data_IF_880077068486
#
_entry.id   IF_880077068486
#
_cell.length_a   1.000
_cell.length_b   1.000
_cell.length_c   1.000
_cell.angle_alpha   90.00
_cell.angle_beta   90.00
_cell.angle_gamma   90.00
#
_symmetry.space_group_name_H-M   'P 1'
#
loop_
_entity.id
_entity.type
_entity.pdbx_description
1 polymer ?
#
# COMPACT_ATOMS: atom_id res chain seq x y z
N UNK A 1 -25.17 -1.88 11.29
CA UNK A 1 -24.17 -2.13 10.48
C UNK A 1 -23.56 -2.75 11.96
N UNK A 2 -22.28 -3.71 12.08
CA UNK A 2 -21.45 -3.78 13.25
C UNK A 2 -20.69 -2.34 12.95
N UNK A 3 -20.04 -2.07 14.10
CA UNK A 3 -19.37 -0.76 13.96
C UNK A 3 -17.47 -1.36 13.96
N UNK A 4 -17.33 -0.55 12.38
CA UNK A 4 -16.28 -1.08 11.93
C UNK A 4 -15.06 -0.04 12.64
N UNK A 5 -13.72 -0.97 13.29
CA UNK A 5 -12.60 -0.06 13.53
C UNK A 5 -12.43 1.10 12.37
N UNK A 6 -11.71 2.01 12.90
CA UNK A 6 -10.49 2.86 11.86
C UNK A 6 -9.77 2.21 11.23
N UNK A 7 -9.59 2.88 10.14
CA UNK A 7 -8.77 2.70 9.40
C UNK A 7 -7.54 4.23 9.33
N UNK A 8 -6.21 3.36 9.28
CA UNK A 8 -4.96 4.27 9.00
C UNK A 8 -4.79 4.60 7.79
N UNK A 9 -4.99 5.24 6.85
CA UNK A 9 -3.40 5.64 5.71
C UNK A 9 -2.81 6.24 5.64
N UNK A 10 -1.75 5.54 5.00
CA UNK A 10 -0.56 6.62 5.06
C UNK A 10 -0.16 6.56 3.88
N UNK A 11 0.54 7.95 3.78
CA UNK A 11 0.65 8.77 2.58
C UNK A 11 2.46 9.78 2.65
N UNK A 12 3.08 9.59 2.02
CA UNK A 12 4.37 10.37 1.83
C UNK A 12 4.50 11.11 0.43
N UNK A 13 4.62 12.54 1.21
CA UNK A 13 4.35 13.49 -0.07
C UNK A 13 5.74 14.49 0.24
N UNK A 14 6.27 15.27 -0.74
CA UNK A 14 6.54 16.25 -1.01
C UNK A 14 6.36 17.31 -1.29
N UNK A 15 5.15 17.70 -1.16
CA UNK A 15 3.91 18.72 -1.62
C UNK A 15 4.32 19.47 -2.99
N UNK A 16 5.08 18.78 -3.77
CA UNK A 16 5.25 19.70 -5.47
C UNK A 16 4.03 20.10 -5.09
N UNK A 17 4.09 21.52 -6.80
CA UNK A 17 2.75 22.28 -6.35
C UNK A 17 1.95 21.38 -7.49
N UNK A 18 2.33 20.73 -8.46
CA UNK A 18 1.50 20.26 -9.48
C UNK A 18 0.50 18.94 -8.54
N UNK A 19 1.34 18.62 -6.94
CA UNK A 19 0.70 17.45 -6.62
C UNK A 19 -0.44 18.13 -5.41
N UNK A 20 -0.29 18.60 -4.62
CA UNK A 20 -1.27 19.98 -3.77
C UNK A 20 -2.25 19.55 -4.33
N UNK A 21 -2.73 19.88 -5.33
CA UNK A 21 -4.46 19.54 -5.88
C UNK A 21 -5.05 18.14 -6.14
N UNK A 22 -3.93 16.97 -5.70
CA UNK A 22 -4.05 15.47 -6.03
C UNK A 22 -4.02 15.04 -4.73
N UNK A 23 -3.70 15.89 -3.48
CA UNK A 23 -3.74 15.47 -2.00
C UNK A 23 -4.85 15.98 -1.62
N UNK A 24 -4.86 17.04 -1.77
CA UNK A 24 -6.28 17.32 -1.62
C UNK A 24 -7.68 16.55 -2.50
N UNK A 25 -7.32 16.16 -3.48
CA UNK A 25 -8.65 15.15 -4.15
C UNK A 25 -8.34 13.50 -3.36
N UNK A 26 -7.12 13.25 -2.99
CA UNK A 26 -6.97 12.02 -2.03
C UNK A 26 -7.76 12.21 -0.69
N UNK A 27 -7.39 13.15 0.02
CA UNK A 27 -8.40 13.86 1.21
C UNK A 27 -9.79 13.65 0.98
N UNK A 28 -10.34 14.18 0.00
CA UNK A 28 -11.39 14.07 -0.36
C UNK A 28 -12.45 12.58 -0.69
N UNK A 29 -11.43 11.78 -1.32
CA UNK A 29 -11.79 10.56 -1.18
C UNK A 29 -11.55 9.41 0.02
N UNK A 30 -10.73 10.00 0.92
CA UNK A 30 -11.24 9.74 1.89
C UNK A 30 -12.35 10.20 2.97
N UNK A 31 -12.99 11.26 2.83
CA UNK A 31 -14.10 11.66 3.47
C UNK A 31 -15.59 10.67 2.72
N UNK A 32 -15.21 10.40 1.32
CA UNK A 32 -16.28 9.20 0.69
C UNK A 32 -16.46 7.72 1.71
N UNK A 33 -15.60 7.29 2.54
CA UNK A 33 -15.53 6.12 2.91
C UNK A 33 -16.43 6.27 4.32
N UNK A 34 -17.25 4.98 3.97
CA UNK A 34 -18.16 4.35 4.50
C UNK A 34 -17.98 3.70 6.20
N UNK A 35 -16.49 4.07 6.40
CA UNK A 35 -16.11 3.58 7.68
C UNK A 35 -14.77 4.85 8.73
N UNK A 36 -14.76 4.91 9.62
CA UNK A 36 -13.65 5.78 10.45
C UNK A 36 -12.73 5.68 9.76
N UNK A 37 -11.67 6.84 10.01
CA UNK A 37 -10.19 6.65 8.97
C UNK A 37 -9.37 7.85 9.82
N UNK A 38 -8.30 7.56 9.84
CA UNK A 38 -7.18 8.16 9.79
C UNK A 38 -6.15 8.75 9.38
N UNK A 39 -5.30 9.76 8.72
CA UNK A 39 -4.28 9.91 7.90
C UNK A 39 -3.05 9.84 8.42
N UNK A 40 -1.81 9.67 7.92
CA UNK A 40 -0.49 10.15 8.95
C UNK A 40 0.14 10.15 7.53
N UNK A 41 0.41 11.96 7.53
CA UNK A 41 1.17 12.37 6.14
C UNK A 41 2.42 12.59 6.42
N UNK A 42 3.39 12.10 6.18
CA UNK A 42 5.10 12.23 6.25
C UNK A 42 5.03 12.85 4.81
N UNK A 43 5.76 14.08 5.53
CA UNK A 43 6.62 15.53 4.85
C UNK A 43 7.70 15.50 4.41
N UNK A 44 8.13 14.27 3.36
CA UNK A 44 9.38 14.16 2.64
C UNK A 44 10.16 15.30 2.43
N UNK A 45 11.01 16.33 3.30
CA UNK A 45 11.51 17.29 3.40
C UNK A 45 10.86 18.41 2.51
N UNK A 46 9.12 18.34 2.78
CA UNK A 46 8.13 19.60 2.55
C UNK A 46 8.18 20.33 4.01
N UNK A 47 7.78 21.85 3.39
CA UNK A 47 7.29 22.91 4.37
C UNK A 47 6.01 22.41 4.76
N UNK A 48 5.67 22.32 5.71
CA UNK A 48 4.61 21.88 6.69
C UNK A 48 3.25 23.27 6.02
N UNK A 49 3.72 24.58 6.09
CA UNK A 49 2.90 25.43 5.85
C UNK A 49 2.38 25.21 4.35
N UNK A 50 2.89 24.48 3.42
CA UNK A 50 2.43 24.06 2.41
C UNK A 50 0.95 23.08 2.45
N UNK A 51 0.96 22.76 3.47
CA UNK A 51 0.10 21.76 3.13
C UNK A 51 -1.76 22.28 3.30
N UNK A 52 -2.35 21.78 2.22
CA UNK A 52 -3.82 22.13 1.93
C UNK A 52 -4.83 22.75 3.69
N UNK A 53 -5.03 23.73 3.81
CA UNK A 53 -6.29 23.49 4.79
C UNK A 53 -6.97 22.86 4.82
N UNK A 54 -7.57 22.20 3.80
CA UNK A 54 -8.54 21.54 4.90
C UNK A 54 -7.86 19.73 5.38
N UNK A 55 -6.86 19.84 4.52
CA UNK A 55 -5.99 18.40 5.74
C UNK A 55 -5.00 19.12 6.89
N UNK A 56 -4.49 20.35 6.69
CA UNK A 56 -3.95 20.54 8.00
C UNK A 56 -5.14 21.03 9.13
N UNK A 57 -6.04 21.52 8.85
CA UNK A 57 -7.32 21.54 10.03
C UNK A 57 -8.22 20.47 10.00
N UNK A 58 -7.97 19.36 9.39
CA UNK A 58 -8.69 18.06 9.46
C UNK A 58 -8.05 17.08 11.15
N UNK A 59 -9.05 17.26 12.33
CA UNK A 59 -8.25 16.41 13.66
C UNK A 59 -8.18 14.79 13.30
N UNK A 60 -8.40 14.59 12.28
CA UNK A 60 -8.30 12.66 11.51
C UNK A 60 -7.11 12.59 11.04
N UNK A 61 -6.56 13.84 10.55
CA UNK A 61 -5.14 14.05 9.64
C UNK A 61 -3.61 14.36 10.66
N UNK A 62 -3.09 13.87 10.87
CA UNK A 62 -1.31 13.71 11.16
C UNK A 62 -0.48 14.11 10.54
N UNK A 63 0.10 15.04 10.73
CA UNK A 63 1.49 15.70 9.68
C UNK A 63 2.83 15.24 10.41
N UNK A 64 3.29 14.53 9.88
CA UNK A 64 4.84 13.94 10.71
C UNK A 64 5.91 14.77 9.94
N UNK A 65 6.42 16.15 9.82
CA UNK A 65 7.67 16.93 8.94
C UNK A 65 8.77 15.85 9.22
N UNK A 66 9.69 15.71 8.14
CA UNK A 66 11.11 14.64 8.02
C UNK A 66 11.54 15.80 7.39
N UNK A 67 13.18 15.02 7.27
CA UNK A 67 14.01 15.88 5.98
C UNK A 67 13.58 15.04 5.23
N UNK A 68 14.51 15.28 4.13
CA UNK A 68 14.28 14.78 2.90
C UNK A 68 14.89 13.22 2.83
N UNK A 69 14.45 12.05 3.10
CA UNK A 69 14.88 10.65 3.19
C UNK A 69 14.13 9.87 2.40
N UNK A 70 13.56 10.08 1.28
CA UNK A 70 12.92 9.20 0.64
C UNK A 70 11.71 8.50 0.79
N UNK A 71 10.50 8.30 -0.44
CA UNK A 71 9.64 7.47 -0.01
C UNK A 71 9.18 6.59 0.86
N UNK A 72 9.98 5.73 0.98
CA UNK A 72 10.18 4.46 1.40
C UNK A 72 10.38 4.63 3.17
N UNK A 73 11.66 5.49 3.57
CA UNK A 73 11.58 5.82 4.48
C UNK A 73 10.33 6.81 5.28
N UNK A 74 10.13 7.44 4.42
CA UNK A 74 8.65 8.51 5.03
C UNK A 74 8.21 7.44 5.56
N UNK A 75 6.99 6.87 4.54
CA UNK A 75 6.55 5.80 5.04
C UNK A 75 6.45 5.03 5.97
N UNK A 76 8.02 4.62 6.39
CA UNK A 76 8.22 3.51 7.40
C UNK A 76 8.63 4.35 8.51
N UNK A 77 8.71 5.46 8.89
CA UNK A 77 8.88 6.23 9.82
C UNK A 77 6.68 6.35 10.18
N UNK A 78 6.39 6.79 8.75
CA UNK A 78 4.89 7.22 9.73
C UNK A 78 4.28 6.01 10.00
N UNK A 79 4.45 5.00 9.85
CA UNK A 79 4.11 3.78 10.69
C UNK A 79 3.95 3.39 11.83
N UNK A 80 5.10 4.52 12.68
CA UNK A 80 5.22 4.55 13.83
C UNK A 80 4.20 5.47 14.56
N UNK A 81 3.65 6.11 14.00
CA UNK A 81 2.62 6.99 14.17
C UNK A 81 1.55 6.07 13.92
N UNK A 82 1.40 5.21 13.46
CA UNK A 82 -0.20 4.35 13.26
C UNK A 82 -0.42 3.72 14.68
N UNK A 83 -1.99 3.85 14.96
CA UNK A 83 -2.36 3.37 16.22
C UNK A 83 -3.43 2.36 15.93
N UNK A 84 -4.26 2.27 14.84
CA UNK A 84 -5.34 1.80 14.27
C UNK A 84 -5.02 -0.10 14.03
N UNK A 85 -5.65 -1.35 14.08
CA UNK A 85 -5.42 -2.33 13.81
C UNK A 85 -5.20 -2.62 12.82
N UNK A 86 -5.53 -1.67 11.23
CA UNK A 86 -5.80 -1.79 10.24
C UNK A 86 -5.34 -0.66 9.56
N UNK A 87 -4.12 -1.01 8.68
CA UNK A 87 -3.28 0.42 7.93
C UNK A 87 -3.23 0.43 6.36
N UNK A 88 -3.54 1.83 5.22
CA UNK A 88 -3.46 0.46 4.19
C UNK A 88 -2.38 2.28 3.96
N UNK A 89 -1.42 1.58 2.71
CA UNK A 89 -0.27 3.11 2.19
C UNK A 89 -1.54 3.58 0.60
N UNK A 90 -1.09 4.84 0.32
CA UNK A 90 -1.55 5.45 -0.77
C UNK A 90 -0.53 6.19 -1.11
N UNK A 91 -0.79 6.77 -2.20
CA UNK A 91 -0.18 7.64 -2.87
C UNK A 91 -0.61 9.08 -2.99
N UNK A 92 0.13 10.16 -3.02
CA UNK A 92 0.00 11.58 -2.37
C UNK A 92 -1.01 12.23 -4.25
N UNK A 93 -0.97 11.27 -4.80
CA UNK A 93 -1.93 11.64 -6.34
C UNK A 93 -2.72 10.73 -6.92
N UNK A 94 -2.78 9.71 -5.96
CA UNK A 94 -4.16 8.96 -6.18
C UNK A 94 -5.21 8.68 -5.36
N UNK A 95 -6.31 8.60 -5.24
CA UNK A 95 -8.04 7.99 -4.93
C UNK A 95 -8.31 6.99 -4.55
N UNK A 96 -9.37 6.49 -3.26
CA UNK A 96 -9.51 5.53 -3.13
C UNK A 96 -11.18 5.41 -4.01
N UNK A 97 -12.21 4.26 -4.59
CA UNK A 97 -12.93 4.52 -4.78
C UNK A 97 -13.82 4.39 -3.34
N UNK A 98 -15.18 4.99 -3.98
CA UNK A 98 -16.17 4.93 -2.67
C UNK A 98 -16.33 3.54 -2.20
N UNK A 99 -16.71 3.24 -0.51
CA UNK A 99 -16.63 1.98 0.31
C UNK A 99 -15.34 1.25 0.26
N UNK A 100 -14.23 1.45 -0.38
CA UNK A 100 -12.92 0.72 -0.81
C UNK A 100 -12.32 0.25 0.48
N UNK A 101 -12.75 0.82 1.53
CA UNK A 101 -12.40 0.64 3.22
C UNK A 101 -13.07 -0.19 3.18
N UNK A 102 -14.79 -0.15 3.60
CA UNK A 102 -15.45 -0.52 4.34
C UNK A 102 -15.56 -1.81 3.60
N UNK A 103 -15.35 -2.48 2.35
CA UNK A 103 -15.82 -4.00 1.71
C UNK A 103 -14.54 -4.55 1.61
N UNK A 104 -13.10 -3.99 2.09
CA UNK A 104 -11.96 -4.49 2.33
C UNK A 104 -11.95 -4.84 4.45
N UNK A 105 -12.51 -4.22 4.96
CA UNK A 105 -12.40 -4.46 6.29
C UNK A 105 -13.61 -5.10 7.06
N UNK A 106 -15.20 -5.30 6.35
CA UNK A 106 -15.67 -6.26 6.23
C UNK A 106 -15.42 -7.92 5.69
N UNK A 107 -14.29 -7.71 5.17
CA UNK A 107 -14.18 -9.31 4.80
C UNK A 107 -13.14 -9.68 6.04
N UNK A 108 -11.93 -8.61 6.36
CA UNK A 108 -10.82 -8.75 7.35
C UNK A 108 -11.53 -9.13 8.39
N UNK A 109 -12.55 -8.72 9.15
CA UNK A 109 -13.31 -8.96 10.58
C UNK A 109 -14.11 -10.08 10.23
N UNK A 110 -14.65 -10.00 9.29
CA UNK A 110 -15.59 -11.22 9.12
C UNK A 110 -14.72 -12.77 9.15
N UNK A 111 -13.34 -12.61 8.89
CA UNK A 111 -12.53 -13.95 8.73
C UNK A 111 -11.45 -14.07 9.28
N UNK A 112 -11.00 -12.87 9.97
CA UNK A 112 -9.70 -13.02 10.54
C UNK A 112 -8.60 -13.11 10.03
N UNK A 113 -8.47 -12.82 8.63
CA UNK A 113 -7.34 -12.94 7.62
C UNK A 113 -6.36 -11.65 7.67
N UNK A 114 -5.25 -11.85 7.08
CA UNK A 114 -3.87 -10.84 7.18
C UNK A 114 -4.29 -9.54 6.52
N UNK A 115 -4.86 -9.93 5.55
CA UNK A 115 -5.09 -8.91 4.25
C UNK A 115 -6.07 -8.74 3.20
N UNK A 116 -6.56 -7.89 2.94
CA UNK A 116 -7.36 -7.74 1.73
C UNK A 116 -7.10 -6.43 0.83
N UNK A 117 -7.38 -7.27 -0.37
CA UNK A 117 -6.96 -5.60 -1.52
C UNK A 117 -8.27 -6.42 -2.80
N UNK A 118 -8.32 -5.35 -3.37
CA UNK A 118 -8.73 -5.28 -4.82
C UNK A 118 -8.27 -5.27 -5.86
N UNK A 119 -9.01 -4.89 -7.23
CA UNK A 119 -8.44 -4.61 -8.03
C UNK A 119 -8.12 -2.83 -7.95
N UNK A 120 -7.52 -2.19 -9.53
CA UNK A 120 -7.23 -0.63 -9.26
C UNK A 120 -7.95 -0.55 -11.06
N UNK A 121 -8.14 0.62 -10.87
CA UNK A 121 -8.41 1.75 -11.69
C UNK A 121 -7.25 2.77 -12.15
N UNK A 122 -7.22 2.51 -13.94
CA UNK A 122 -6.25 3.82 -14.22
C UNK A 122 -7.46 4.55 -14.20
N UNK A 123 -7.15 5.90 -13.37
CA UNK A 123 -8.16 7.67 -14.12
C UNK A 123 -7.33 8.13 -14.85
N UNK A 124 -7.68 9.09 -16.04
CA UNK A 124 -7.61 9.79 -17.12
C UNK A 124 -7.71 10.98 -16.70
N UNK A 125 -6.80 12.21 -17.42
CA UNK A 125 -7.51 13.40 -17.20
C UNK A 125 -8.92 13.70 -17.68
N UNK A 126 -9.63 13.24 -18.64
CA UNK A 126 -10.29 13.17 -19.20
C UNK A 126 -11.70 12.76 -18.32
N UNK A 127 -11.75 12.19 -16.94
CA UNK A 127 -12.49 11.77 -16.14
C UNK A 127 -12.84 10.09 -16.16
N UNK A 128 -12.12 9.70 -17.19
CA UNK A 128 -12.47 8.12 -17.80
C UNK A 128 -11.78 7.30 -16.89
N UNK A 129 -12.21 6.29 -16.61
CA UNK A 129 -11.26 4.94 -16.04
C UNK A 129 -11.34 3.65 -16.75
N UNK A 130 -10.14 3.02 -16.41
CA UNK A 130 -10.09 1.79 -17.40
C UNK A 130 -9.26 0.53 -16.00
N UNK A 131 -10.05 -0.22 -16.10
CA UNK A 131 -10.27 -1.15 -15.03
C UNK A 131 -9.04 -2.10 -15.21
N UNK A 132 -7.84 -2.11 -14.18
CA UNK A 132 -6.72 -2.93 -14.07
C UNK A 132 -6.81 -4.24 -13.07
N UNK A 133 -7.11 -5.65 -14.19
CA UNK A 133 -7.30 -6.50 -12.97
C UNK A 133 -5.64 -7.12 -12.96
N UNK A 134 -5.64 -7.53 -11.81
CA UNK A 134 -4.48 -7.84 -11.45
C UNK A 134 -4.44 -9.93 -12.28
N UNK A 135 -2.84 -10.22 -11.96
CA UNK A 135 -2.94 -11.44 -12.77
C UNK A 135 -3.76 -12.56 -11.38
N UNK A 136 -3.32 -12.74 -10.39
CA UNK A 136 -3.98 -13.16 -9.48
C UNK A 136 -5.53 -13.67 -9.34
N UNK A 137 -6.25 -14.57 -9.63
CA UNK A 137 -7.69 -14.65 -9.47
C UNK A 137 -8.27 -14.21 -8.27
N UNK A 138 -9.60 -13.73 -8.24
CA UNK A 138 -10.09 -13.30 -6.63
C UNK A 138 -10.23 -14.59 -6.18
N UNK A 139 -10.28 -14.24 -4.06
CA UNK A 139 -10.70 -15.82 -3.55
C UNK A 139 -9.29 -15.50 -2.70
N UNK A 140 -9.58 -16.39 -1.37
CA UNK A 140 -8.54 -16.55 -0.81
C UNK A 140 -7.33 -17.23 -1.20
N UNK A 141 -6.30 -16.31 -0.88
CA UNK A 141 -4.89 -16.89 -1.05
C UNK A 141 -3.98 -17.27 0.68
N UNK A 142 -3.47 -18.60 0.33
CA UNK A 142 -2.34 -18.62 2.00
C UNK A 142 -1.17 -17.60 1.34
N UNK A 143 -0.30 -17.50 2.47
CA UNK A 143 0.27 -16.91 2.87
C UNK A 143 1.31 -17.20 1.22
N UNK A 144 1.72 -16.21 1.07
CA UNK A 144 2.69 -16.06 -0.12
C UNK A 144 1.84 -16.59 -1.47
N UNK A 145 0.85 -17.39 -1.48
CA UNK A 145 0.43 -17.85 -3.17
C UNK A 145 -0.12 -17.01 -4.15
N UNK A 146 -0.49 -15.44 -3.56
CA UNK A 146 -0.57 -14.78 -4.19
C UNK A 146 0.73 -14.46 -5.36
N UNK A 147 1.99 -14.64 -5.28
CA UNK A 147 3.12 -14.25 -5.70
C UNK A 147 3.13 -15.45 -6.59
N UNK A 148 3.31 -16.62 -6.21
CA UNK A 148 3.21 -17.68 -7.57
C UNK A 148 2.31 -17.25 -8.96
N UNK A 149 1.38 -16.24 -8.96
CA UNK A 149 0.85 -15.30 -10.46
C UNK A 149 2.09 -14.63 -11.22
N UNK A 150 2.97 -14.26 -10.57
CA UNK A 150 4.00 -13.08 -10.62
C UNK A 150 5.00 -14.25 -11.63
N UNK A 151 4.78 -14.61 -13.06
CA UNK A 151 5.86 -15.60 -13.59
C UNK A 151 6.89 -15.11 -14.06
N UNK A 152 7.30 -13.94 -14.16
CA UNK A 152 8.84 -13.69 -14.29
C UNK A 152 8.83 -11.99 -13.84
N UNK A 153 9.75 -11.77 -13.46
CA UNK A 153 9.71 -10.07 -13.34
C UNK A 153 9.83 -8.92 -14.43
N UNK A 154 9.35 -9.25 -15.35
CA UNK A 154 8.59 -8.45 -16.63
C UNK A 154 7.12 -8.50 -16.43
N UNK A 155 6.77 -9.57 -16.38
CA UNK A 155 5.20 -9.81 -15.69
C UNK A 155 4.97 -8.90 -15.26
N UNK A 156 3.59 -8.81 -15.39
CA UNK A 156 2.18 -7.79 -14.25
C UNK A 156 2.48 -8.39 -13.11
N UNK A 157 2.86 -7.87 -12.27
CA UNK A 157 2.28 -7.88 -10.50
C UNK A 157 0.87 -8.39 -10.34
N UNK A 158 0.97 -8.98 -9.47
CA UNK A 158 -0.19 -9.84 -9.01
C UNK A 158 -1.59 -9.36 -8.16
N UNK A 159 -1.03 -8.51 -7.08
CA UNK A 159 -2.09 -7.11 -6.91
C UNK A 159 -1.22 -6.11 -6.91
N UNK A 160 -1.49 -4.83 -6.77
CA UNK A 160 -1.51 -3.69 -6.68
C UNK A 160 -0.84 -3.37 -5.24
N UNK A 161 0.07 -2.99 -4.76
CA UNK A 161 0.46 -2.22 -3.18
C UNK A 161 -0.16 -1.49 -2.40
N UNK A 162 -0.83 -0.98 -2.88
CA UNK A 162 -1.91 0.54 -2.50
C UNK A 162 -2.92 0.07 -2.70
N UNK A 163 -3.87 -1.17 -3.39
CA UNK A 163 -4.61 -1.47 -3.14
C UNK A 163 -5.09 -2.55 -1.93
N UNK A 164 -4.06 -2.82 -1.14
CA UNK A 164 -3.77 -3.72 -0.04
C UNK A 164 -4.09 -3.35 1.48
N UNK A 165 -4.96 -3.51 2.23
CA UNK A 165 -5.23 -3.38 3.64
C UNK A 165 -5.33 -4.37 4.61
N UNK A 166 -4.13 -4.24 5.01
CA UNK A 166 -3.89 -5.26 6.21
C UNK A 166 -3.59 -4.67 7.27
N UNK A 167 -3.47 -6.08 8.59
CA UNK A 167 -3.31 -5.75 9.92
C UNK A 167 -1.88 -4.67 10.12
N UNK A 168 -1.84 -4.15 10.91
CA UNK A 168 -1.02 -3.28 11.37
C UNK A 168 0.20 -3.78 11.52
N UNK A 169 0.11 -4.60 12.74
CA UNK A 169 1.06 -5.80 12.51
C UNK A 169 2.20 -6.16 11.80
N UNK A 170 1.25 -7.13 10.55
CA UNK A 170 2.06 -7.32 9.64
C UNK A 170 2.56 -6.59 8.79
N UNK A 171 2.23 -4.62 8.60
CA UNK A 171 2.90 -4.09 8.18
C UNK A 171 4.33 -3.44 8.83
N UNK A 172 4.09 -3.48 10.14
CA UNK A 172 5.18 -3.14 10.90
C UNK A 172 6.51 -4.42 10.69
N UNK A 173 6.17 -5.40 10.47
CA UNK A 173 6.58 -6.66 10.26
C UNK A 173 7.40 -6.74 8.77
N UNK A 174 6.65 -6.25 7.81
CA UNK A 174 6.64 -6.15 6.49
C UNK A 174 7.21 -4.74 6.44
N UNK A 175 8.35 -3.94 6.22
CA UNK A 175 8.41 -2.71 6.33
C UNK A 175 8.45 -2.51 4.53
N UNK A 176 8.46 -1.11 4.00
CA UNK A 176 9.25 -0.88 2.43
C UNK A 176 10.27 -1.01 2.42
N UNK A 177 10.71 -1.68 1.01
CA UNK A 177 12.26 -1.94 0.91
C UNK A 177 13.04 -0.10 0.80
N UNK A 178 14.47 -0.58 0.99
CA UNK A 178 15.83 0.45 0.74
C UNK A 178 15.91 0.57 -0.99
N UNK A 179 15.03 0.52 -1.56
CA UNK A 179 14.72 0.75 -3.09
C UNK A 179 14.72 1.93 -3.12
N UNK A 180 15.00 2.80 -4.29
CA UNK A 180 14.48 4.33 -4.78
C UNK A 180 13.13 4.24 -5.45
N UNK A 181 13.29 2.97 -5.99
CA UNK A 181 11.79 2.73 -6.79
C UNK A 181 11.32 1.20 -6.80
N UNK A 182 9.97 1.19 -6.75
CA UNK A 182 9.68 -0.81 -6.30
C UNK A 182 9.68 -1.16 -4.69
N UNK A 183 9.62 -0.41 -3.68
CA UNK A 183 10.07 -0.38 -2.50
C UNK A 183 8.62 -0.62 -1.63
N UNK A 184 7.53 -0.32 -2.32
CA UNK A 184 6.03 -0.78 -2.21
C UNK A 184 5.84 -2.29 -2.41
N UNK A 185 6.62 -2.78 -3.66
CA UNK A 185 6.30 -4.52 -3.99
C UNK A 185 7.11 -4.86 -3.05
N UNK A 186 8.35 -4.75 -2.48
CA UNK A 186 8.50 -5.53 -0.78
C UNK A 186 7.67 -5.43 -0.03
N UNK A 187 7.52 -4.30 0.32
CA UNK A 187 6.22 -4.50 1.63
C UNK A 187 5.15 -4.96 1.21
N UNK A 188 4.28 -5.15 -0.12
CA UNK A 188 3.15 -6.18 -0.60
C UNK A 188 3.60 -7.40 -0.31
N UNK A 189 4.71 -7.76 -0.93
CA UNK A 189 5.32 -9.21 -1.11
C UNK A 189 5.66 -9.80 0.34
N UNK A 190 6.08 -8.95 1.70
CA UNK A 190 5.90 -8.82 3.01
C UNK A 190 5.12 -9.37 3.47
N UNK A 191 4.25 -8.74 3.84
CA UNK A 191 3.04 -8.57 4.38
C UNK A 191 2.09 -9.60 3.80
N UNK A 192 1.87 -9.83 2.82
CA UNK A 192 1.28 -11.06 1.86
C UNK A 192 1.84 -12.52 2.07
N UNK A 193 2.58 -12.43 2.38
CA UNK A 193 4.02 -13.77 2.69
C UNK A 193 3.51 -14.41 4.11
N UNK A 194 3.68 -13.19 5.11
CA UNK A 194 3.25 -13.40 6.31
C UNK A 194 1.75 -13.79 6.64
N UNK A 195 0.91 -13.61 6.07
CA UNK A 195 -0.10 -14.11 6.54
C UNK A 195 -1.29 -14.31 5.06
N UNK A 196 -2.18 -15.40 5.29
CA UNK A 196 -3.08 -15.45 4.05
C UNK A 196 -4.08 -14.39 4.08
N UNK A 197 -5.08 -13.77 2.62
CA UNK A 197 -5.49 -13.04 2.70
C UNK A 197 -6.73 -13.30 1.70
N UNK A 198 -7.13 -12.17 0.91
CA UNK A 198 -8.00 -12.35 -0.36
C UNK A 198 -7.91 -11.07 -1.28
N UNK A 199 -8.06 -11.06 -2.39
CA UNK A 199 -8.06 -10.46 -3.45
C UNK A 199 -9.87 -10.62 -3.76
N UNK A 200 -10.49 -9.16 -3.62
CA UNK A 200 -12.02 -9.14 -4.16
C UNK A 200 -11.87 -8.66 -5.59
N UNK A 201 -13.15 -9.03 -6.37
CA UNK A 201 -12.71 -8.76 -7.87
C UNK A 201 -13.48 -7.23 -8.53
N UNK A 202 -13.09 -6.24 -6.99
CA UNK A 202 -13.75 -4.71 -7.15
C UNK A 202 -12.66 -3.80 -7.45
N UNK A 203 -12.81 -2.80 -7.51
CA UNK A 203 -11.81 -1.67 -7.69
C UNK A 203 -12.16 -0.77 -6.33
N UNK A 204 -10.58 -1.14 -6.14
CA UNK A 204 -10.69 -0.11 -4.62
C UNK A 204 -9.46 0.89 -4.60
N UNK A 205 -9.14 0.94 -5.80
CA UNK A 205 -8.05 2.64 -6.00
C UNK A 205 -8.17 2.56 -7.44
N UNK A 206 -7.39 3.74 -7.74
CA UNK A 206 -7.64 4.88 -8.77
C UNK A 206 -6.49 4.98 -8.89
N UNK A 207 -5.38 4.70 -9.56
CA UNK A 207 -4.30 5.53 -10.16
C UNK A 207 -4.50 6.76 -11.15
N UNK A 208 -4.59 7.68 -10.78
CA UNK A 208 -4.14 8.73 -11.42
C UNK A 208 -3.08 8.93 -12.76
N UNK A 209 -3.63 9.23 -13.84
CA UNK A 209 -2.80 9.23 -14.62
C UNK A 209 -2.37 10.79 -15.27
N UNK A 210 -1.31 11.74 -15.16
CA UNK A 210 -0.43 13.15 -15.13
C UNK A 210 0.89 12.71 -15.66
N UNK A 211 1.18 14.06 -16.57
CA UNK A 211 2.47 14.13 -16.99
C UNK A 211 3.63 14.29 -15.67
N UNK A 212 3.50 14.12 -14.71
CA UNK A 212 4.49 14.78 -13.86
C UNK A 212 4.65 13.40 -12.68
N UNK A 213 3.85 12.07 -13.08
CA UNK A 213 3.80 10.83 -12.19
C UNK A 213 5.55 10.23 -12.56
N UNK A 214 6.03 9.30 -11.33
CA UNK A 214 7.45 9.18 -11.44
C UNK A 214 7.41 8.16 -12.39
N UNK A 215 6.56 7.31 -13.30
CA UNK A 215 6.24 6.19 -14.23
C UNK A 215 6.57 6.81 -15.45
N UNK A 216 6.78 7.97 -15.81
CA UNK A 216 7.26 9.36 -17.00
C UNK A 216 8.38 9.51 -16.66
N UNK A 217 9.32 9.66 -15.81
CA UNK A 217 10.27 9.84 -15.15
C UNK A 217 11.33 9.45 -15.98
N UNK A 218 12.36 9.63 -17.12
CA UNK A 218 13.01 8.90 -17.47
C UNK A 218 14.36 8.05 -16.63
N UNK A 219 14.23 7.86 -15.80
CA UNK A 219 15.54 7.32 -14.48
C UNK A 219 14.10 6.29 -14.12
N UNK A 220 13.01 6.03 -14.33
CA UNK A 220 12.09 5.38 -13.93
C UNK A 220 12.44 3.79 -15.05
N UNK A 221 12.27 3.92 -16.38
CA UNK A 221 12.60 2.99 -17.29
C UNK A 221 14.28 2.26 -17.27
N UNK A 222 14.94 2.94 -16.63
CA UNK A 222 16.30 2.92 -16.40
C UNK A 222 16.31 1.71 -14.48
N UNK A 223 15.81 2.30 -13.87
CA UNK A 223 15.94 1.87 -12.66
C UNK A 223 14.33 0.06 -12.43
N UNK A 224 13.58 0.48 -13.24
CA UNK A 224 12.78 -0.12 -12.37
C UNK A 224 12.75 -2.03 -13.09
N UNK A 225 13.68 -2.14 -14.20
CA UNK A 225 13.87 -3.27 -13.96
C UNK A 225 14.90 -4.24 -13.19
N UNK A 226 15.42 -3.42 -12.64
CA UNK A 226 16.73 -3.97 -11.64
C UNK A 226 15.69 -4.05 -10.16
N UNK A 227 14.51 -3.09 -10.46
CA UNK A 227 14.20 -3.05 -8.66
C UNK A 227 13.16 -4.18 -9.22
N UNK A 228 12.12 -4.38 -10.04
CA UNK A 228 11.30 -5.75 -9.99
C UNK A 228 12.10 -6.80 -10.01
N UNK A 229 13.17 -6.80 -10.56
CA UNK A 229 13.83 -8.60 -10.47
C UNK A 229 14.46 -8.52 -8.85
N UNK A 230 14.62 -7.39 -8.54
CA UNK A 230 14.97 -7.77 -7.11
C UNK A 230 13.65 -7.87 -6.25
N UNK A 231 13.11 -7.41 -6.46
CA UNK A 231 11.63 -7.59 -5.37
C UNK A 231 11.00 -9.02 -5.88
N UNK A 232 11.26 -9.53 -7.13
CA UNK A 232 11.05 -11.12 -7.66
C UNK A 232 11.71 -12.13 -6.83
N UNK A 233 13.13 -11.32 -6.51
CA UNK A 233 14.06 -12.76 -6.09
C UNK A 233 13.68 -12.76 -4.37
N UNK A 234 13.49 -11.17 -3.74
CA UNK A 234 13.14 -11.14 -3.07
C UNK A 234 11.77 -12.14 -2.04
N UNK A 235 10.99 -12.17 -3.24
CA UNK A 235 9.49 -12.87 -3.10
C UNK A 235 10.24 -14.66 -3.10
N UNK A 236 10.59 -14.86 -3.68
CA UNK A 236 10.67 -16.11 -3.83
C UNK A 236 12.12 -16.98 -2.89
N UNK A 237 13.02 -15.91 -2.24
CA UNK A 237 13.47 -16.30 -0.86
C UNK A 237 12.64 -16.39 0.39
N UNK A 238 11.52 -15.55 0.18
CA UNK A 238 10.97 -15.26 1.42
C UNK A 238 10.22 -16.59 1.53
N UNK A 239 9.52 -16.96 0.53
CA UNK A 239 8.51 -18.03 0.44
C UNK A 239 9.31 -19.59 0.73
N UNK A 240 10.52 -19.60 0.03
CA UNK A 240 11.39 -20.88 0.75
C UNK A 240 11.49 -20.82 1.53
N UNK A 241 11.68 -19.41 2.58
CA UNK A 241 12.37 -19.52 4.22
C UNK A 241 11.28 -19.74 4.87
N UNK A 242 10.03 -19.30 4.94
CA UNK A 242 8.87 -19.81 5.28
C UNK A 242 8.04 -21.20 5.53
N UNK A 243 8.24 -21.80 4.14
CA UNK A 243 8.25 -22.86 4.19
C UNK A 243 9.50 -24.13 4.64
N UNK A 244 10.26 -23.65 5.21
CA UNK A 244 10.92 -24.57 5.88
C UNK A 244 10.81 -24.92 6.93
N UNK A 245 10.23 -26.26 7.30
CA UNK A 245 9.68 -26.33 8.82
C UNK A 245 10.71 -25.49 9.68
N UNK A 246 10.19 -24.90 10.94
CA UNK A 246 11.66 -24.86 11.93
C UNK A 246 11.75 -25.94 12.61
N UNK A 247 12.84 -25.40 12.79
CA UNK A 247 14.22 -26.59 13.32
C UNK A 247 13.31 -26.69 15.26
N UNK A 248 13.06 -27.98 14.74
CA UNK A 248 12.79 -29.03 16.08
C UNK A 248 13.41 -28.64 17.36
N UNK A 249 13.49 -27.64 18.06
CA UNK A 249 14.19 -27.72 19.43
C UNK A 249 14.47 -28.80 20.03
N UNK A 250 15.31 -30.03 19.39
CA UNK A 250 15.83 -30.99 19.95
C UNK A 250 17.25 -31.07 20.11
N UNK A 251 17.10 -30.16 21.08
CA UNK A 251 18.19 -30.16 21.79
C UNK A 251 17.84 -30.69 23.65
N UNK A 252 17.93 -31.83 23.43
CA UNK A 252 17.67 -32.64 24.69
C UNK A 252 18.86 -32.82 25.47
N UNK A 253 18.31 -31.75 26.39
CA UNK A 253 19.58 -31.73 27.65
C UNK A 253 20.15 -33.38 27.91
N UNK A 254 21.39 -33.00 28.04
CA UNK A 254 22.42 -34.09 28.55
C UNK A 254 22.98 -33.77 29.46
#
# INVERSE_FOLDING_TARGET
>A
MPHLPPVTVVIATRLNEDRIGHLGAMHASLDRQSVPWEAVIALDGADPRRLPAPLADDARVRVLPLPPVGAACARNLALNEVRTAYVNWADDDDLFTDDAMAVRLCVLEATGLGWCAGYSEDLYPDGTTSLWRCPAPPGRHAAGDVWTYWKDPCATIPVGPTTILARTDLVRAAPMGGLVQGEDYMAAIGVTCLASGVLLPVPVYRYRKHPSQMTRQDTYDVLEPAARRHAWNYGRSLRAALSVPAASDAAGVV
#
